data_IF_473403315512
#
_entry.id   IF_473403315512
#
_cell.length_a   1.000
_cell.length_b   1.000
_cell.length_c   1.000
_cell.angle_alpha   90.00
_cell.angle_beta   90.00
_cell.angle_gamma   90.00
#
_symmetry.space_group_name_H-M   'P 1'
#
loop_
_entity.id
_entity.type
_entity.pdbx_description
1 polymer ?
#
# COMPACT_ATOMS: atom_id res chain seq x y z
N UNK A 1 7.79 -9.17 16.05
CA UNK A 1 6.42 -8.88 16.96
C UNK A 1 5.23 -9.38 16.37
N UNK A 2 4.74 -10.08 16.70
CA UNK A 2 2.62 -10.53 16.11
C UNK A 2 1.54 -9.30 16.58
N UNK A 3 1.06 -8.95 15.60
CA UNK A 3 0.16 -8.00 15.96
C UNK A 3 -1.32 -8.75 16.83
N UNK A 4 -1.78 -7.52 17.79
CA UNK A 4 -2.51 -8.33 18.47
C UNK A 4 -3.87 -8.20 17.74
N UNK A 5 -3.98 -8.09 16.93
CA UNK A 5 -5.70 -8.39 16.27
C UNK A 5 -5.60 -9.83 15.17
N UNK A 6 -4.22 -9.13 13.90
CA UNK A 6 -4.17 -10.54 12.95
C UNK A 6 -2.63 -11.49 13.48
N UNK A 7 -2.36 -11.52 14.77
CA UNK A 7 -1.49 -12.74 15.27
C UNK A 7 -0.17 -12.76 14.09
N UNK A 8 -0.18 -13.93 13.75
CA UNK A 8 0.97 -14.17 12.57
C UNK A 8 0.76 -13.77 11.01
N UNK A 9 -0.44 -13.72 10.92
CA UNK A 9 -1.15 -12.57 9.78
C UNK A 9 -0.40 -11.49 9.61
N UNK A 10 0.19 -10.55 10.62
CA UNK A 10 1.09 -9.16 10.47
C UNK A 10 2.21 -9.66 11.84
N UNK A 11 3.17 -9.48 11.15
CA UNK A 11 4.48 -9.65 11.31
C UNK A 11 5.48 -8.13 11.88
N UNK A 12 5.46 -7.54 12.90
CA UNK A 12 6.02 -6.19 12.99
C UNK A 12 7.53 -6.52 13.36
N UNK A 13 8.47 -6.20 12.32
CA UNK A 13 10.07 -6.00 12.90
C UNK A 13 10.29 -5.13 13.99
N UNK A 14 10.98 -5.07 15.07
CA UNK A 14 11.63 -4.65 16.01
C UNK A 14 12.30 -3.10 15.29
N UNK A 15 12.97 -3.26 14.19
CA UNK A 15 13.75 -1.90 13.37
C UNK A 15 12.60 -1.01 13.07
N UNK A 16 11.31 -1.36 12.26
CA UNK A 16 10.78 -0.96 11.68
C UNK A 16 10.50 0.88 12.00
N UNK A 17 10.77 1.64 11.16
CA UNK A 17 10.66 3.21 11.52
C UNK A 17 9.07 3.17 11.86
N UNK A 18 9.46 4.02 13.40
CA UNK A 18 9.02 4.45 14.35
C UNK A 18 7.79 5.72 14.25
N UNK A 19 8.48 6.43 13.03
CA UNK A 19 8.03 7.54 13.08
C UNK A 19 6.51 6.98 12.09
N UNK A 20 6.61 6.31 10.98
CA UNK A 20 5.62 5.60 9.93
C UNK A 20 5.02 4.22 10.74
N UNK A 21 5.11 3.82 12.01
CA UNK A 21 4.78 2.73 12.54
C UNK A 21 3.16 2.36 12.45
N UNK A 22 2.82 3.78 13.45
CA UNK A 22 1.40 3.22 13.52
C UNK A 22 0.12 3.98 12.07
N UNK A 23 0.83 4.39 11.47
CA UNK A 23 0.25 4.74 9.58
C UNK A 23 0.24 3.15 9.27
N UNK A 24 1.63 2.74 9.09
CA UNK A 24 1.99 1.53 8.51
C UNK A 24 0.80 0.24 9.20
N UNK A 25 0.68 -0.02 10.09
CA UNK A 25 0.17 -0.90 11.09
C UNK A 25 -1.35 -0.90 10.76
N UNK A 26 -1.82 0.32 10.65
CA UNK A 26 -3.65 0.86 10.30
C UNK A 26 -3.72 0.08 9.19
N UNK A 27 -2.95 1.05 7.99
CA UNK A 27 -3.07 0.46 6.37
C UNK A 27 -3.09 -1.12 6.57
N UNK A 28 -1.76 -1.78 6.83
CA UNK A 28 -1.81 -3.10 7.32
C UNK A 28 -3.01 -4.27 7.52
N UNK A 29 -3.52 -3.06 8.58
CA UNK A 29 -4.86 -4.06 9.24
C UNK A 29 -6.15 -3.81 8.66
N UNK A 30 -5.87 -2.81 7.87
CA UNK A 30 -7.24 -2.31 6.72
C UNK A 30 -7.06 -3.50 5.57
N UNK A 31 -5.94 -3.61 5.00
CA UNK A 31 -5.93 -4.52 4.20
C UNK A 31 -6.11 -5.98 4.66
N UNK A 32 -5.66 -6.59 5.58
CA UNK A 32 -5.82 -7.63 6.28
C UNK A 32 -7.12 -8.02 6.47
N UNK A 33 -8.21 -6.86 7.01
CA UNK A 33 -9.99 -7.09 7.43
C UNK A 33 -10.52 -7.42 6.12
N UNK A 34 -9.86 -7.14 5.26
CA UNK A 34 -11.04 -7.22 4.00
C UNK A 34 -9.87 -8.19 2.79
N UNK A 35 -8.79 -8.76 3.26
CA UNK A 35 -8.62 -10.08 2.82
C UNK A 35 -8.00 -11.04 2.98
N UNK A 36 -8.67 -11.94 3.32
CA UNK A 36 -8.18 -13.16 4.47
C UNK A 36 -7.01 -13.93 4.16
N UNK A 37 -6.82 -13.87 2.40
CA UNK A 37 -5.22 -14.64 2.65
C UNK A 37 -3.49 -13.96 2.54
N UNK A 38 -4.02 -12.77 2.81
CA UNK A 38 -2.98 -12.14 2.64
C UNK A 38 -2.08 -11.82 3.98
N UNK A 39 -1.27 -11.81 3.91
CA UNK A 39 -0.53 -11.85 4.96
C UNK A 39 0.70 -10.77 4.67
N UNK A 40 0.84 -10.01 6.15
CA UNK A 40 2.00 -8.73 5.64
C UNK A 40 2.85 -8.76 6.82
N UNK A 41 4.30 -8.20 6.47
CA UNK A 41 5.28 -7.67 7.37
C UNK A 41 5.68 -6.51 7.10
N UNK A 42 5.44 -5.46 8.57
CA UNK A 42 6.24 -4.20 8.26
C UNK A 42 7.77 -4.44 8.71
N UNK A 43 8.51 -3.94 7.58
CA UNK A 43 9.96 -4.08 7.43
C UNK A 43 10.53 -3.35 8.05
N UNK A 44 11.82 -4.21 8.72
CA UNK A 44 12.75 -3.14 9.48
C UNK A 44 13.48 -1.80 8.70
N UNK A 45 12.93 -0.64 9.05
CA UNK A 45 14.13 0.24 8.63
C UNK A 45 15.38 0.44 8.47
N UNK A 46 16.45 1.01 7.51
CA UNK A 46 17.80 0.70 7.52
C UNK A 46 18.07 2.21 7.09
N UNK A 47 18.72 3.33 8.19
CA UNK A 47 19.42 4.07 7.94
C UNK A 47 20.63 4.65 7.19
N UNK A 48 21.22 3.54 6.46
CA UNK A 48 22.38 3.51 5.57
C UNK A 48 21.98 4.19 4.38
N UNK A 49 22.63 5.22 4.08
CA UNK A 49 22.91 6.49 2.50
C UNK A 49 22.95 5.39 1.70
N UNK A 50 21.82 5.45 0.56
CA UNK A 50 21.24 4.90 -0.74
C UNK A 50 20.62 3.39 -0.31
N UNK A 51 20.62 3.04 0.87
CA UNK A 51 19.45 1.67 1.20
C UNK A 51 18.41 2.35 0.85
N UNK A 52 17.71 1.30 -0.01
CA UNK A 52 16.07 1.30 0.06
C UNK A 52 15.29 0.39 1.41
N UNK A 53 13.90 1.47 1.61
CA UNK A 53 13.43 0.69 2.58
C UNK A 53 11.50 0.73 2.47
N UNK A 54 11.59 -0.45 1.64
CA UNK A 54 9.88 -0.48 1.32
C UNK A 54 9.49 -0.96 2.89
N UNK A 55 8.25 -0.37 3.25
CA UNK A 55 7.17 -0.23 4.23
C UNK A 55 7.06 -1.83 4.56
N UNK A 56 6.26 -2.79 3.38
CA UNK A 56 6.33 -3.92 3.65
C UNK A 56 6.54 -4.94 2.94
N UNK A 57 6.85 -5.47 3.25
CA UNK A 57 6.67 -7.51 2.57
C UNK A 57 4.96 -8.03 2.62
N UNK A 58 4.17 -7.83 1.34
CA UNK A 58 2.61 -8.25 1.22
C UNK A 58 3.06 -9.51 0.39
N UNK A 59 2.42 -10.65 1.17
CA UNK A 59 2.56 -11.75 0.42
C UNK A 59 4.15 -12.21 -0.60
N UNK A 60 5.18 -11.98 -0.01
CA UNK A 60 6.58 -11.70 -0.87
C UNK A 60 7.11 -10.80 -1.64
N UNK A 61 5.47 -10.34 -1.53
CA UNK A 61 6.39 -9.17 -2.59
C UNK A 61 6.66 -7.93 -1.98
N UNK A 62 7.19 -6.67 -2.23
CA UNK A 62 7.49 -5.43 -1.79
C UNK A 62 6.50 -4.79 -1.83
N UNK A 63 6.05 -3.55 -0.70
CA UNK A 63 5.38 -2.82 -1.02
C UNK A 63 5.36 -1.33 -0.43
N UNK A 64 5.12 -0.31 -0.81
CA UNK A 64 5.33 1.01 -0.48
C UNK A 64 3.56 1.84 -0.18
N UNK A 65 3.83 2.50 0.87
CA UNK A 65 2.61 3.01 1.46
C UNK A 65 2.60 4.86 1.27
N UNK A 66 1.76 4.99 0.44
CA UNK A 66 1.84 6.74 0.35
C UNK A 66 0.75 7.20 0.84
N UNK A 67 0.51 8.56 1.76
CA UNK A 67 -1.00 9.01 2.33
C UNK A 67 -1.14 10.15 0.54
N UNK A 68 -2.26 9.69 0.22
CA UNK A 68 -2.43 10.67 -0.78
C UNK A 68 -3.60 11.56 -0.58
N UNK A 69 -3.75 12.55 -1.44
CA UNK A 69 -5.04 14.13 -1.24
C UNK A 69 -4.92 14.47 -2.63
N UNK A 70 -5.09 13.49 -3.86
CA UNK A 70 -4.65 14.35 -5.11
C UNK A 70 -4.21 13.17 -6.01
N UNK A 71 -4.59 13.52 -7.34
CA UNK A 71 -4.15 12.80 -8.70
C UNK A 71 -2.17 12.52 -8.91
N UNK A 72 -2.13 13.66 -8.63
CA UNK A 72 -0.44 14.35 -8.42
C UNK A 72 0.23 13.16 -7.61
N UNK A 73 -0.41 13.03 -6.14
CA UNK A 73 -0.21 11.63 -5.38
C UNK A 73 -0.09 10.55 -5.71
N UNK A 74 -1.22 9.77 -6.29
CA UNK A 74 -1.30 8.64 -6.63
C UNK A 74 0.15 8.34 -7.76
N UNK A 75 0.16 9.35 -9.17
CA UNK A 75 1.15 9.24 -9.67
C UNK A 75 2.67 9.11 -9.28
N UNK A 76 2.97 10.05 -8.02
CA UNK A 76 4.15 9.85 -7.42
C UNK A 76 4.37 8.61 -6.61
N UNK A 77 2.94 8.36 -6.10
CA UNK A 77 2.88 6.77 -4.95
C UNK A 77 3.69 5.84 -5.95
N UNK A 78 3.00 5.28 -7.33
CA UNK A 78 3.07 4.46 -8.27
C UNK A 78 4.91 4.54 -8.62
N UNK A 79 5.21 6.01 -8.78
CA UNK A 79 6.89 6.29 -9.23
C UNK A 79 7.89 5.51 -8.51
N UNK A 80 7.55 5.87 -7.18
CA UNK A 80 8.22 6.17 -5.68
C UNK A 80 8.38 4.19 -5.75
N UNK A 81 7.39 3.36 -5.78
CA UNK A 81 7.41 2.13 -5.40
C UNK A 81 7.84 1.30 -6.42
N UNK A 82 8.25 1.52 -7.60
CA UNK A 82 8.67 1.42 -9.18
C UNK A 82 10.21 1.54 -8.27
N UNK A 83 10.56 3.05 -8.23
CA UNK A 83 11.70 3.20 -8.02
C UNK A 83 12.29 2.60 -6.76
N UNK A 84 11.80 1.63 -5.71
CA UNK A 84 12.50 1.13 -4.90
C UNK A 84 12.12 -0.46 -5.02
N UNK A 85 11.56 -0.92 -6.32
CA UNK A 85 11.86 -2.18 -6.67
C UNK A 85 10.35 -2.75 -5.97
N UNK A 86 9.66 -1.78 -5.49
CA UNK A 86 8.10 -2.50 -5.14
C UNK A 86 7.35 -2.88 -6.30
N UNK A 87 6.56 -4.44 -6.22
CA UNK A 87 5.64 -4.26 -6.60
C UNK A 87 4.44 -4.04 -6.51
N UNK A 88 3.75 -3.55 -5.13
CA UNK A 88 2.75 -3.51 -4.79
C UNK A 88 2.92 -2.19 -3.70
N UNK A 89 1.60 -1.68 -4.68
CA UNK A 89 1.33 -0.20 -4.21
C UNK A 89 0.14 0.27 -2.73
N UNK A 90 0.55 1.04 -1.83
CA UNK A 90 -0.91 1.15 -1.05
C UNK A 90 -0.96 2.37 -0.70
N UNK A 91 -2.28 2.47 -1.71
CA UNK A 91 -2.72 3.66 -1.27
C UNK A 91 -3.86 4.37 -0.22
N UNK A 92 -3.21 5.16 0.83
CA UNK A 92 -3.49 5.12 1.83
C UNK A 92 -4.35 6.38 2.27
N UNK A 93 -5.58 6.66 2.08
CA UNK A 93 -6.53 7.92 1.97
C UNK A 93 -6.86 8.05 3.26
N UNK A 94 -6.92 7.33 4.35
CA UNK A 94 -6.93 7.66 5.76
C UNK A 94 -5.60 8.18 6.35
N UNK A 95 -4.75 8.33 5.85
CA UNK A 95 -3.83 9.12 6.35
C UNK A 95 -3.36 11.01 6.11
N UNK A 96 -4.77 11.29 5.48
CA UNK A 96 -4.86 12.58 5.29
C UNK A 96 -6.67 12.87 4.84
N UNK A 97 -7.00 14.36 5.44
CA UNK A 97 -8.26 14.50 4.48
C UNK A 97 -7.91 14.73 3.29
N UNK A 98 -9.15 14.55 2.62
CA UNK A 98 -9.08 14.57 1.15
C UNK A 98 -10.78 14.46 0.52
N UNK A 99 -10.91 14.96 -0.74
CA UNK A 99 -11.96 15.23 -1.32
C UNK A 99 -12.09 14.34 -2.54
N UNK A 100 -11.34 13.44 -2.75
CA UNK A 100 -11.25 12.35 -3.78
C UNK A 100 -12.49 10.96 -3.61
N UNK A 101 -13.25 11.07 -4.57
CA UNK A 101 -14.51 9.97 -4.75
C UNK A 101 -13.41 9.03 -5.55
N UNK A 102 -14.82 7.84 -5.35
CA UNK A 102 -14.25 6.59 -6.31
C UNK A 102 -14.30 6.76 -7.60
N UNK A 103 -15.00 7.44 -8.11
CA UNK A 103 -15.33 7.64 -9.59
C UNK A 103 -13.39 8.64 -10.34
N UNK A 104 -12.96 9.57 -9.00
CA UNK A 104 -11.73 10.32 -9.65
C UNK A 104 -10.79 9.35 -9.46
N UNK A 105 -10.63 8.59 -8.17
CA UNK A 105 -9.81 7.41 -7.78
C UNK A 105 -9.64 6.70 -9.12
N UNK A 106 -10.65 6.00 -9.13
CA UNK A 106 -10.40 5.04 -10.22
C UNK A 106 -10.38 5.46 -11.62
N UNK A 107 -10.34 6.59 -11.56
CA UNK A 107 -9.82 7.59 -13.26
C UNK A 107 -8.37 7.42 -13.05
N UNK A 108 -7.75 7.81 -11.68
CA UNK A 108 -5.88 8.05 -11.55
C UNK A 108 -5.50 7.09 -11.63
N UNK A 109 -6.15 5.88 -11.04
CA UNK A 109 -5.23 4.39 -11.12
C UNK A 109 -5.48 4.07 -12.57
N UNK A 110 -6.58 4.32 -13.43
CA UNK A 110 -6.90 3.19 -14.80
C UNK A 110 -5.53 3.67 -15.42
N UNK A 111 -5.21 5.26 -15.49
CA UNK A 111 -4.30 6.20 -15.80
C UNK A 111 -2.82 5.22 -15.26
N UNK A 112 -2.82 4.42 -14.47
CA UNK A 112 -1.43 3.69 -14.41
C UNK A 112 -1.31 2.33 -14.56
N UNK A 113 -2.55 1.79 -15.67
CA UNK A 113 -2.56 0.72 -16.50
C UNK A 113 -1.56 0.15 -16.90
N UNK A 114 -0.09 0.66 -17.40
CA UNK A 114 0.65 0.42 -18.00
C UNK A 114 1.67 -0.36 -16.98
N UNK A 115 1.59 0.31 -15.94
CA UNK A 115 2.55 -0.31 -14.70
C UNK A 115 1.97 -2.19 -14.53
N UNK A 116 0.49 -2.02 -14.56
CA UNK A 116 0.16 -3.33 -14.01
C UNK A 116 0.06 -4.48 -15.40
N UNK A 117 -0.13 -3.85 -16.44
CA UNK A 117 0.31 -4.74 -17.71
C UNK A 117 1.48 -5.11 -17.97
N UNK A 118 2.91 -3.96 -17.56
CA UNK A 118 3.38 -4.72 -17.56
C UNK A 118 4.71 -5.49 -16.69
N UNK A 119 4.19 -5.44 -15.32
CA UNK A 119 3.98 -6.54 -14.34
C UNK A 119 4.79 -5.80 -13.19
N UNK A 120 5.13 -4.30 -13.92
CA UNK A 120 5.71 -3.75 -12.92
C UNK A 120 5.50 -3.38 -11.43
N UNK A 121 4.01 -3.31 -11.67
CA UNK A 121 3.23 -3.34 -10.04
C UNK A 121 2.17 -4.57 -10.33
N UNK A 122 1.85 -5.03 -9.48
CA UNK A 122 0.84 -6.56 -9.68
C UNK A 122 -0.02 -6.23 -9.03
N UNK A 123 -0.20 -5.39 -7.66
CA UNK A 123 -1.43 -4.55 -6.83
C UNK A 123 -0.84 -3.63 -6.38
N UNK A 124 -2.36 -3.32 -5.90
CA UNK A 124 -2.42 -1.50 -5.80
C UNK A 124 -3.90 -1.75 -4.94
N UNK A 125 -3.33 -1.61 -3.04
CA UNK A 125 -4.33 -1.84 -2.04
C UNK A 125 -5.15 -0.05 -2.04
N UNK A 126 -6.16 0.22 -2.07
CA UNK A 126 -6.86 1.65 -1.66
C UNK A 126 -7.15 1.39 -0.29
N UNK A 127 -6.75 2.40 0.63
CA UNK A 127 -7.27 1.69 2.06
C UNK A 127 -8.11 3.03 2.61
N UNK A 128 -9.38 2.76 2.51
CA UNK A 128 -10.28 4.06 2.87
C UNK A 128 -11.33 3.01 3.94
N UNK A 129 -11.36 4.30 5.06
CA UNK A 129 -12.37 3.80 6.33
C UNK A 129 -11.98 2.58 6.97
N UNK A 130 -10.30 2.53 6.99
CA UNK A 130 -10.31 0.97 7.80
C UNK A 130 -9.88 -0.35 7.11
N UNK A 131 -10.79 -0.56 5.63
CA UNK A 131 -11.31 -1.32 4.56
C UNK A 131 -10.02 -1.02 3.57
N UNK A 132 -10.08 -1.86 2.86
CA UNK A 132 -9.23 -1.60 1.65
C UNK A 132 -9.93 -2.79 0.45
N UNK A 133 -9.59 -1.87 -0.75
CA UNK A 133 -9.52 -2.68 -1.91
C UNK A 133 -8.60 -2.84 -2.82
N UNK A 134 -8.42 -3.46 -3.83
CA UNK A 134 -7.22 -4.67 -4.73
C UNK A 134 -7.44 -4.24 -5.93
N UNK A 135 -6.56 -3.67 -6.09
CA UNK A 135 -6.65 -3.05 -7.85
C UNK A 135 -5.62 -4.12 -8.78
N UNK A 136 -5.60 -5.02 -9.40
CA UNK A 136 -4.80 -5.62 -10.61
C UNK A 136 -5.03 -5.94 -11.88
N UNK A 137 -4.54 -5.77 -12.62
CA UNK A 137 -4.63 -6.28 -13.78
C UNK A 137 -5.98 -6.97 -14.23
N UNK A 138 -6.16 -7.98 -13.24
CA UNK A 138 -7.96 -8.64 -13.29
C UNK A 138 -8.17 -7.92 -13.26
N UNK A 139 -8.29 -6.86 -12.02
CA UNK A 139 -9.32 -5.98 -11.18
C UNK A 139 -9.56 -4.70 -11.22
N UNK A 140 -9.71 -4.04 -12.24
CA UNK A 140 -9.15 -2.61 -12.78
C UNK A 140 -10.39 -1.79 -12.70
N UNK A 141 -11.45 -2.52 -12.15
CA UNK A 141 -12.17 -1.93 -12.94
C UNK A 141 -13.93 -1.14 -11.61
N UNK A 142 -13.37 -0.77 -10.84
CA UNK A 142 -14.17 0.22 -9.79
C UNK A 142 -13.62 -0.01 -8.40
N UNK A 143 -13.24 1.16 -7.66
CA UNK A 143 -13.04 1.26 -6.71
C UNK A 143 -14.41 1.71 -5.52
N UNK A 144 -15.43 1.14 -4.97
CA UNK A 144 -16.26 1.04 -4.40
C UNK A 144 -15.71 1.91 -2.81
N UNK A 145 -15.87 2.92 -2.72
CA UNK A 145 -15.21 3.78 -1.16
C UNK A 145 -16.23 4.53 -0.93
#
# INVERSE_FOLDING_TARGET
MLDEVFGERLLISHKADKNELDSNIRAARAILCSYSEVCIRINAHTYCIGHKNPEYTICNDLGDRKGIMSEKGVTAGFKSAKKQGCKVVVIDLDEHVHHLDSFALSKYISRRKEDFTSGMITDCYVVFCGKAVRVNARYQTRIDI
#
